data_IF_799144703193
#
_entry.id   IF_799144703193
#
_cell.length_a   1.000
_cell.length_b   1.000
_cell.length_c   1.000
_cell.angle_alpha   90.00
_cell.angle_beta   90.00
_cell.angle_gamma   90.00
#
_symmetry.space_group_name_H-M   'P 1'
#
loop_
_entity.id
_entity.type
_entity.pdbx_description
1 polymer ?
#
# COMPACT_ATOMS: atom_id res chain seq x y z
N UNK A 1 19.68 -33.27 14.87
CA UNK A 1 20.65 -32.26 14.53
C UNK A 1 19.73 -30.74 13.98
N UNK A 2 19.58 -30.10 14.55
CA UNK A 2 18.85 -28.81 14.51
C UNK A 2 19.59 -27.41 13.81
N UNK A 3 19.42 -27.56 12.35
CA UNK A 3 20.09 -26.96 11.46
C UNK A 3 19.35 -25.00 11.87
N UNK A 4 20.72 -24.13 11.79
CA UNK A 4 20.05 -22.71 11.99
C UNK A 4 19.47 -22.08 10.64
N UNK A 5 18.38 -21.74 10.84
CA UNK A 5 17.39 -20.85 9.80
C UNK A 5 17.80 -19.54 10.34
N UNK A 6 18.13 -18.19 9.43
CA UNK A 6 18.68 -17.23 9.56
C UNK A 6 17.67 -16.23 9.02
N UNK A 7 17.31 -16.41 7.97
CA UNK A 7 16.26 -15.08 7.26
C UNK A 7 14.91 -15.64 7.05
N UNK A 8 13.87 -15.00 6.84
CA UNK A 8 12.70 -15.36 6.52
C UNK A 8 12.01 -13.85 6.15
N UNK A 9 11.02 -14.27 4.30
CA UNK A 9 10.93 -12.88 3.99
C UNK A 9 9.05 -13.16 3.20
N UNK A 10 8.83 -12.42 3.15
CA UNK A 10 7.21 -12.31 1.99
C UNK A 10 7.64 -12.12 0.80
N UNK A 11 7.48 -12.61 -0.24
CA UNK A 11 7.80 -12.55 -1.93
C UNK A 11 5.78 -12.54 -2.84
N UNK A 12 6.34 -11.45 -3.51
CA UNK A 12 5.45 -12.18 -4.54
C UNK A 12 4.20 -11.14 -4.33
N UNK A 13 4.11 -10.71 -2.62
CA UNK A 13 2.81 -9.95 -2.42
C UNK A 13 3.41 -8.38 -2.71
N UNK A 14 2.03 -7.74 -1.93
CA UNK A 14 1.93 -6.30 -2.53
C UNK A 14 3.06 -5.00 -1.54
N UNK A 15 3.45 -6.09 -0.85
CA UNK A 15 4.08 -5.18 0.15
C UNK A 15 5.31 -5.52 0.87
N UNK A 16 5.76 -5.40 1.85
CA UNK A 16 6.81 -5.86 2.57
C UNK A 16 6.06 -6.81 3.53
N UNK A 17 4.79 -6.64 4.08
CA UNK A 17 4.28 -7.65 4.63
C UNK A 17 3.15 -8.02 4.60
N UNK A 18 3.19 -8.63 2.85
CA UNK A 18 2.18 -9.44 2.20
C UNK A 18 3.08 -10.30 1.47
N UNK A 19 2.88 -11.58 0.95
CA UNK A 19 2.85 -12.52 -0.31
C UNK A 19 3.10 -13.88 0.21
N UNK A 20 4.12 -14.44 -0.40
CA UNK A 20 4.71 -16.19 -0.04
C UNK A 20 5.80 -15.98 1.00
N UNK A 21 5.45 -17.09 2.20
CA UNK A 21 6.81 -16.52 2.79
C UNK A 21 8.17 -18.19 2.24
N UNK A 22 9.11 -17.37 2.38
CA UNK A 22 10.59 -17.97 2.24
C UNK A 22 10.94 -18.06 3.25
N UNK A 23 12.23 -19.63 3.81
CA UNK A 23 12.59 -19.26 4.59
C UNK A 23 14.29 -19.49 3.51
N UNK A 24 15.18 -19.01 4.16
CA UNK A 24 16.83 -19.43 3.76
C UNK A 24 17.58 -20.64 4.89
N UNK A 25 18.17 -21.62 4.55
CA UNK A 25 18.44 -22.57 4.67
C UNK A 25 20.33 -21.94 4.27
N UNK A 26 21.01 -21.62 5.05
CA UNK A 26 22.47 -22.13 4.86
C UNK A 26 22.96 -23.00 4.56
N UNK A 27 22.33 -24.30 5.10
CA UNK A 27 22.97 -25.70 4.53
C UNK A 27 22.66 -25.78 3.63
N UNK A 28 21.64 -25.49 2.17
CA UNK A 28 21.25 -25.42 1.37
C UNK A 28 21.68 -24.33 0.44
N UNK A 29 23.26 -23.94 0.49
CA UNK A 29 23.92 -23.08 -0.63
C UNK A 29 22.95 -21.78 -1.11
N UNK A 30 22.79 -20.67 -0.22
CA UNK A 30 22.41 -19.75 0.14
C UNK A 30 20.60 -19.12 -0.26
N UNK A 31 19.81 -20.60 -0.81
CA UNK A 31 19.02 -20.84 -1.31
C UNK A 31 17.76 -20.43 -0.48
N UNK A 32 16.27 -19.78 -0.96
CA UNK A 32 15.43 -19.42 -0.36
C UNK A 32 14.43 -20.95 -0.65
N UNK A 33 13.52 -21.44 0.52
CA UNK A 33 12.82 -22.27 0.27
C UNK A 33 11.16 -22.15 0.49
N UNK A 34 10.75 -22.24 -0.61
CA UNK A 34 8.95 -22.17 0.28
C UNK A 34 8.49 -22.59 1.12
N UNK A 35 7.27 -22.16 2.18
CA UNK A 35 7.21 -22.81 2.98
C UNK A 35 5.27 -22.87 2.73
N UNK A 36 4.88 -24.13 3.51
CA UNK A 36 3.80 -24.92 3.13
C UNK A 36 2.34 -24.29 3.22
N UNK A 37 1.50 -24.04 2.70
CA UNK A 37 -0.18 -23.51 3.54
C UNK A 37 -0.42 -24.66 4.46
N UNK A 38 -1.00 -23.92 5.36
CA UNK A 38 -1.11 -25.17 6.73
C UNK A 38 0.26 -24.80 7.38
N UNK A 39 1.32 -24.83 7.03
CA UNK A 39 2.17 -24.52 8.30
C UNK A 39 2.28 -23.61 9.21
N UNK A 40 1.68 -23.04 9.46
CA UNK A 40 1.70 -21.44 10.49
C UNK A 40 0.08 -21.43 11.36
N UNK A 41 0.17 -21.92 12.07
CA UNK A 41 -0.98 -21.95 13.03
C UNK A 41 -1.30 -19.62 13.45
N UNK A 42 -2.17 -19.52 13.69
CA UNK A 42 -2.11 -17.87 14.50
C UNK A 42 -1.38 -17.25 14.95
N UNK A 43 -0.63 -18.16 16.08
CA UNK A 43 0.61 -17.73 16.46
C UNK A 43 1.69 -17.59 15.78
N UNK A 44 2.41 -18.57 15.36
CA UNK A 44 3.39 -18.32 14.50
C UNK A 44 3.33 -17.32 13.48
N UNK A 45 2.05 -17.16 12.73
CA UNK A 45 1.68 -15.94 11.73
C UNK A 45 2.19 -14.86 12.82
N UNK A 46 1.62 -14.55 14.22
CA UNK A 46 1.78 -13.46 15.12
C UNK A 46 3.00 -13.48 15.20
N UNK A 47 4.02 -14.37 15.65
CA UNK A 47 4.99 -14.16 15.80
C UNK A 47 6.64 -13.94 14.09
N UNK A 48 5.52 -14.01 13.14
CA UNK A 48 6.24 -13.68 11.72
C UNK A 48 6.01 -12.40 11.31
N UNK A 49 4.53 -11.81 11.17
CA UNK A 49 4.49 -10.55 11.25
C UNK A 49 5.44 -10.15 12.30
N UNK A 50 5.63 -9.80 13.62
CA UNK A 50 5.97 -9.49 14.25
C UNK A 50 7.59 -9.39 14.02
N UNK A 51 8.31 -10.58 13.78
CA UNK A 51 9.57 -10.20 13.07
C UNK A 51 9.96 -9.12 12.05
N UNK A 52 8.94 -9.30 10.97
CA UNK A 52 9.17 -8.44 9.58
C UNK A 52 8.48 -6.70 10.31
N UNK A 53 8.44 -6.91 11.33
CA UNK A 53 7.76 -5.51 12.24
C UNK A 53 6.56 -4.88 11.71
N UNK A 54 6.22 -5.99 10.90
CA UNK A 54 4.68 -5.97 10.88
C UNK A 54 3.26 -5.51 11.79
N UNK A 55 2.18 -5.28 11.47
CA UNK A 55 0.84 -5.65 12.60
C UNK A 55 0.28 -7.12 12.56
N UNK A 56 -0.77 -7.36 13.44
CA UNK A 56 -1.24 -8.30 13.48
C UNK A 56 -1.55 -9.26 12.12
N UNK A 57 -1.44 -10.34 11.90
CA UNK A 57 -2.21 -11.02 10.62
C UNK A 57 -3.39 -11.16 10.52
N UNK A 58 -3.48 -10.86 9.08
CA UNK A 58 -5.33 -10.80 8.08
C UNK A 58 -4.76 -11.84 7.89
N UNK A 59 -5.19 -13.46 8.16
CA UNK A 59 -5.52 -14.78 8.23
C UNK A 59 -6.39 -14.62 7.29
N UNK A 60 -6.69 -15.09 6.00
CA UNK A 60 -7.27 -16.16 4.50
C UNK A 60 -6.51 -16.84 3.75
N UNK A 61 -6.92 -17.90 4.26
CA UNK A 61 -6.42 -19.41 3.91
C UNK A 61 -6.68 -20.10 4.51
N UNK A 62 -6.79 -21.59 3.92
CA UNK A 62 -7.73 -22.70 5.10
C UNK A 62 -6.93 -23.48 5.73
N UNK A 63 -6.95 -24.40 6.34
CA UNK A 63 -6.30 -25.18 6.93
C UNK A 63 -5.82 -26.63 6.22
N UNK A 64 -4.95 -26.61 6.05
CA UNK A 64 -4.19 -27.59 5.09
C UNK A 64 -3.22 -28.41 6.00
N UNK A 65 -3.32 -29.43 6.46
CA UNK A 65 -2.73 -30.40 7.41
C UNK A 65 -1.55 -31.52 6.57
N UNK A 66 -0.93 -31.11 5.62
CA UNK A 66 0.18 -31.52 5.75
C UNK A 66 1.48 -30.49 4.25
N UNK A 67 2.48 -30.46 5.24
CA UNK A 67 3.43 -29.91 4.94
C UNK A 67 4.24 -29.26 6.10
N UNK A 68 5.65 -28.52 6.44
CA UNK A 68 5.91 -27.89 7.86
C UNK A 68 5.21 -27.34 8.60
N UNK A 69 5.38 -28.06 9.64
CA UNK A 69 4.79 -27.17 10.87
C UNK A 69 5.10 -26.60 11.57
N UNK A 70 5.16 -25.09 11.62
CA UNK A 70 5.66 -24.63 13.25
C UNK A 70 5.12 -24.64 14.13
N UNK A 71 5.44 -24.74 15.57
CA UNK A 71 4.28 -24.83 16.57
C UNK A 71 4.85 -24.04 17.45
N UNK A 72 4.54 -22.35 17.28
CA UNK A 72 4.94 -21.16 17.93
C UNK A 72 4.09 -20.98 19.24
N UNK A 73 4.56 -20.94 20.52
CA UNK A 73 3.85 -20.47 22.22
C UNK A 73 3.11 -18.96 21.40
N UNK A 74 3.67 -18.11 20.78
CA UNK A 74 3.55 -16.71 20.31
C UNK A 74 4.41 -15.81 20.71
N UNK A 75 5.28 -15.88 21.77
CA UNK A 75 6.11 -14.74 22.43
C UNK A 75 7.44 -15.06 22.06
N UNK A 76 7.89 -15.96 20.97
CA UNK A 76 8.99 -16.15 20.27
C UNK A 76 9.53 -14.74 19.40
N UNK A 77 10.88 -14.40 19.07
CA UNK A 77 11.29 -13.33 18.57
C UNK A 77 11.55 -13.70 17.12
N UNK A 78 11.26 -14.67 16.62
CA UNK A 78 11.86 -15.44 15.63
C UNK A 78 10.95 -16.21 15.07
N UNK A 79 10.54 -16.55 14.05
CA UNK A 79 9.54 -17.56 13.62
C UNK A 79 10.75 -18.99 13.54
N UNK A 80 11.86 -18.58 13.53
CA UNK A 80 13.01 -20.20 13.56
C UNK A 80 13.23 -20.70 14.91
N UNK A 81 12.50 -19.60 16.15
CA UNK A 81 12.82 -19.99 17.25
C UNK A 81 11.59 -20.99 17.80
N UNK A 82 10.74 -21.32 16.71
CA UNK A 82 9.42 -22.15 16.73
C UNK A 82 9.78 -23.57 16.69
N UNK A 83 9.62 -24.55 17.49
CA UNK A 83 9.65 -26.24 17.69
C UNK A 83 8.95 -26.50 15.58
N UNK A 84 9.77 -27.19 15.25
CA UNK A 84 9.50 -27.59 13.59
C UNK A 84 9.34 -28.58 13.33
N UNK A 85 8.32 -29.26 13.06
CA UNK A 85 7.85 -30.65 12.19
C UNK A 85 7.98 -30.76 10.92
N UNK A 86 8.78 -31.38 10.51
CA UNK A 86 9.06 -31.70 8.86
C UNK A 86 8.62 -32.89 8.04
N UNK A 87 7.08 -32.98 7.97
CA UNK A 87 6.40 -33.99 7.27
C UNK A 87 5.90 -33.66 6.31
N UNK A 88 6.36 -34.77 5.22
CA UNK A 88 5.80 -34.43 3.24
C UNK A 88 6.90 -34.49 2.81
N UNK A 89 6.78 -34.18 1.48
CA UNK A 89 7.11 -34.07 0.40
C UNK A 89 7.49 -32.67 -0.03
N UNK A 90 8.57 -32.40 -0.57
CA UNK A 90 9.29 -31.27 -0.66
C UNK A 90 8.48 -30.05 -1.58
N UNK A 91 7.58 -30.80 -2.53
CA UNK A 91 6.56 -30.22 -3.17
C UNK A 91 4.93 -29.83 -2.61
N UNK A 92 4.84 -28.76 -2.22
CA UNK A 92 3.43 -28.19 -1.23
C UNK A 92 2.96 -26.66 -2.42
N UNK A 93 1.85 -26.32 -1.98
CA UNK A 93 1.22 -25.14 -2.14
C UNK A 93 2.06 -23.98 -0.93
N UNK A 94 2.36 -22.91 -2.03
CA UNK A 94 2.86 -22.03 -1.13
C UNK A 94 2.35 -21.36 0.07
N UNK A 95 2.39 -21.41 1.09
CA UNK A 95 1.86 -20.18 2.35
C UNK A 95 2.21 -18.90 1.84
N UNK A 96 0.88 -18.30 1.40
CA UNK A 96 0.59 -16.86 1.57
C UNK A 96 0.54 -16.11 3.12
N UNK A 97 0.64 -15.17 3.37
CA UNK A 97 0.22 -14.31 4.48
C UNK A 97 0.45 -13.16 4.37
N UNK A 98 -0.61 -12.25 4.69
CA UNK A 98 -0.60 -10.94 4.73
C UNK A 98 -0.78 -10.25 5.85
N UNK A 99 -0.27 -9.57 6.94
CA UNK A 99 -0.09 -8.84 7.98
C UNK A 99 -0.62 -7.62 7.42
N UNK A 100 -0.86 -7.24 8.78
CA UNK A 100 -1.47 -5.76 9.00
C UNK A 100 -0.37 -4.82 8.62
N UNK A 101 0.29 -3.83 7.32
CA UNK A 101 0.58 -2.40 7.25
C UNK A 101 0.97 -2.16 9.03
N UNK A 102 2.32 -1.45 9.26
CA UNK A 102 2.23 -0.82 10.48
C UNK A 102 2.12 0.75 10.34
N UNK A 103 1.05 0.88 9.35
CA UNK A 103 0.71 2.32 8.89
C UNK A 103 -1.09 2.67 9.00
N UNK A 104 -0.96 3.95 9.49
CA UNK A 104 -2.43 4.61 9.73
C UNK A 104 -2.48 6.35 8.80
N UNK A 105 -3.29 6.52 8.54
CA UNK A 105 -3.88 7.71 8.54
C UNK A 105 -4.78 8.62 9.15
N UNK A 106 -4.72 9.51 9.80
CA UNK A 106 -5.28 10.25 10.98
C UNK A 106 -5.66 11.27 10.75
N UNK A 107 -6.49 12.09 11.28
CA UNK A 107 -7.33 13.66 11.52
C UNK A 107 -8.02 13.71 10.02
N UNK A 108 -8.28 12.99 9.15
CA UNK A 108 -8.61 13.18 7.56
C UNK A 108 -10.70 12.16 8.15
N UNK A 109 -11.51 12.52 6.93
CA UNK A 109 -12.65 12.58 7.22
C UNK A 109 -12.97 10.82 7.41
N UNK A 110 -12.29 10.59 6.93
CA UNK A 110 -12.29 8.49 6.45
C UNK A 110 -11.23 8.10 7.35
N UNK A 111 -10.90 6.67 7.29
CA UNK A 111 -10.04 5.59 7.33
C UNK A 111 -8.84 5.67 6.36
N UNK A 112 -9.48 6.13 5.59
CA UNK A 112 -8.75 6.58 3.83
C UNK A 112 -7.68 7.75 3.81
N UNK A 113 -8.14 8.71 4.28
CA UNK A 113 -7.74 9.52 4.51
C UNK A 113 -7.09 10.47 5.80
N UNK A 114 -6.09 11.47 5.39
CA UNK A 114 -5.32 11.73 6.77
C UNK A 114 -3.80 11.68 6.75
N UNK A 115 -3.15 12.17 7.88
CA UNK A 115 -1.71 12.17 8.07
C UNK A 115 -1.16 10.80 7.98
N UNK A 116 -0.14 10.51 7.17
CA UNK A 116 0.86 9.37 7.74
C UNK A 116 1.61 9.33 8.54
N UNK A 117 1.15 8.44 9.65
CA UNK A 117 1.88 7.88 10.74
C UNK A 117 1.83 6.27 10.56
N UNK A 118 3.26 5.89 10.76
CA UNK A 118 4.23 4.53 11.04
C UNK A 118 4.37 4.41 12.33
N UNK A 119 4.11 3.24 12.74
CA UNK A 119 4.17 2.03 13.88
C UNK A 119 6.02 1.72 14.44
N UNK A 120 6.54 2.31 15.03
CA UNK A 120 7.68 1.47 15.37
C UNK A 120 7.99 1.42 17.03
N UNK A 121 7.70 0.01 17.08
CA UNK A 121 8.05 -0.43 18.65
C UNK A 121 6.63 -0.35 19.26
N UNK A 122 5.49 -0.03 19.01
CA UNK A 122 4.37 0.10 19.86
C UNK A 122 4.04 1.81 20.11
N UNK A 123 5.15 3.03 19.17
CA UNK A 123 4.58 4.11 19.64
C UNK A 123 4.39 4.58 18.24
N UNK A 124 3.16 5.10 17.65
CA UNK A 124 2.83 5.96 16.32
C UNK A 124 3.68 7.17 16.23
N UNK A 125 4.30 7.58 15.43
CA UNK A 125 5.06 8.63 14.84
C UNK A 125 4.75 9.15 13.34
N UNK A 126 4.54 10.56 12.96
CA UNK A 126 4.55 11.05 12.17
C UNK A 126 5.94 10.84 11.07
N UNK A 127 6.02 10.21 9.60
CA UNK A 127 6.64 10.10 8.77
C UNK A 127 7.19 11.19 7.94
N UNK A 128 8.91 11.91 7.93
CA UNK A 128 9.04 12.59 7.06
C UNK A 128 9.51 11.96 6.10
N UNK A 129 9.46 12.44 4.80
CA UNK A 129 9.50 11.99 3.47
C UNK A 129 11.29 12.69 3.33
N UNK A 130 12.44 11.53 2.90
CA UNK A 130 12.89 11.87 2.37
C UNK A 130 13.17 11.52 0.94
N UNK A 131 12.97 12.57 0.39
CA UNK A 131 12.76 12.87 -1.12
C UNK A 131 11.18 13.73 -1.78
N UNK A 132 10.39 13.43 -2.90
CA UNK A 132 9.91 14.11 -3.20
C UNK A 132 8.27 12.71 -2.89
N UNK A 133 7.49 13.48 -2.37
CA UNK A 133 5.95 13.09 -1.83
C UNK A 133 5.26 13.52 -3.20
N UNK A 134 5.00 12.42 -4.02
CA UNK A 134 3.76 12.55 -5.22
C UNK A 134 2.64 11.27 -5.04
N UNK A 135 1.83 11.10 -6.17
CA UNK A 135 1.07 10.51 -6.11
C UNK A 135 1.29 8.82 -6.54
N UNK A 136 3.06 8.45 -6.15
CA UNK A 136 3.01 7.01 -6.55
C UNK A 136 3.52 6.85 -5.46
N UNK A 137 4.00 7.79 -4.51
CA UNK A 137 4.53 7.70 -2.97
C UNK A 137 2.86 7.13 -2.48
N UNK A 138 2.20 7.87 -2.74
CA UNK A 138 0.75 8.18 -1.43
C UNK A 138 -0.02 6.66 -2.09
N UNK A 139 0.08 6.16 -3.67
CA UNK A 139 -0.36 4.63 -3.88
C UNK A 139 0.09 3.81 -3.78
N UNK A 140 1.51 3.79 -2.87
CA UNK A 140 2.32 2.62 -2.11
C UNK A 140 1.21 2.59 -0.59
N UNK A 141 1.10 3.63 0.13
CA UNK A 141 0.29 4.12 1.10
C UNK A 141 -1.12 3.47 1.05
N UNK A 142 -1.79 3.87 0.00
CA UNK A 142 -3.77 3.90 -0.15
C UNK A 142 -3.32 1.86 -0.53
N UNK A 143 -2.42 1.83 -0.71
CA UNK A 143 -2.29 0.13 -1.36
C UNK A 143 -2.49 -0.69 -0.25
N UNK A 144 -1.18 0.07 1.38
CA UNK A 144 -0.79 -1.09 1.76
C UNK A 144 -2.03 -0.85 3.07
N UNK A 145 -2.77 0.05 3.19
CA UNK A 145 -4.08 0.42 4.00
C UNK A 145 -4.86 -0.31 3.14
N UNK A 146 -4.94 -1.19 1.95
CA UNK A 146 -6.46 -1.53 1.71
C UNK A 146 -7.73 -0.59 1.50
N UNK A 147 -6.91 0.77 1.03
CA UNK A 147 -8.06 2.06 0.54
C UNK A 147 -7.95 2.54 -0.77
N UNK A 148 -7.91 1.49 -1.73
CA UNK A 148 -8.03 1.76 -2.97
C UNK A 148 -6.67 2.20 -3.66
N UNK A 149 -7.28 3.46 -4.72
CA UNK A 149 -5.98 4.43 -5.43
C UNK A 149 -5.94 5.45 -4.48
N UNK A 150 -4.65 6.10 -5.21
CA UNK A 150 -4.16 7.41 -4.43
C UNK A 150 -5.09 8.46 -5.22
N UNK A 151 -5.97 9.39 -4.46
CA UNK A 151 -6.38 10.22 -5.36
C UNK A 151 -5.26 11.94 -5.17
N UNK A 152 -4.53 12.13 -3.71
CA UNK A 152 -3.61 13.07 -3.52
C UNK A 152 -2.90 12.62 -2.71
N UNK A 153 -1.46 13.46 -3.00
CA UNK A 153 -0.43 14.06 -2.17
C UNK A 153 -0.44 14.77 -1.93
N UNK A 154 -0.41 15.15 -0.70
CA UNK A 154 0.13 16.85 -0.20
C UNK A 154 1.10 16.98 0.74
N UNK A 155 2.32 17.62 0.71
CA UNK A 155 2.90 18.01 2.22
C UNK A 155 2.07 19.73 2.45
N UNK A 156 1.81 19.46 3.81
CA UNK A 156 1.46 20.75 4.39
C UNK A 156 2.48 20.80 5.95
N UNK A 157 2.45 21.91 5.96
CA UNK A 157 3.15 22.60 6.89
C UNK A 157 2.33 22.36 8.43
N UNK A 158 2.72 21.30 8.95
CA UNK A 158 2.59 21.36 10.64
C UNK A 158 2.61 22.27 11.61
N UNK A 159 2.77 21.44 12.95
CA UNK A 159 3.15 22.59 13.98
C UNK A 159 4.53 23.02 13.64
N UNK A 160 4.76 24.37 13.60
CA UNK A 160 6.10 24.66 14.18
C UNK A 160 6.62 24.85 15.68
N UNK A 161 7.67 23.89 15.68
CA UNK A 161 8.02 23.54 17.45
C UNK A 161 9.65 24.48 17.34
N UNK A 162 9.80 25.24 18.67
CA UNK A 162 10.74 26.14 18.93
C UNK A 162 11.64 24.90 19.05
N UNK A 163 12.71 24.71 18.86
CA UNK A 163 13.59 23.95 18.90
C UNK A 163 15.34 24.67 19.15
N UNK A 164 15.52 23.96 20.51
CA UNK A 164 17.21 24.43 21.08
C UNK A 164 18.04 24.13 19.79
N UNK A 165 18.85 24.87 19.07
CA UNK A 165 19.96 24.62 18.07
C UNK A 165 21.18 24.92 18.81
N UNK A 166 22.07 24.10 18.28
CA UNK A 166 23.55 23.94 19.05
C UNK A 166 24.71 24.65 18.14
N UNK A 167 25.47 25.84 17.72
CA UNK A 167 26.38 26.00 17.02
C UNK A 167 27.39 25.69 17.42
N UNK A 168 27.92 24.40 17.03
CA UNK A 168 29.23 23.58 16.78
C UNK A 168 30.20 24.57 16.43
N UNK A 169 30.29 25.45 16.06
CA UNK A 169 31.54 26.22 15.56
C UNK A 169 31.82 27.35 16.64
N UNK A 170 30.69 27.49 17.71
CA UNK A 170 30.66 28.04 18.97
C UNK A 170 31.27 27.59 20.42
N UNK A 171 30.88 25.83 20.04
CA UNK A 171 31.65 24.95 20.88
C UNK A 171 32.41 24.51 21.15
N UNK A 172 33.12 24.84 19.50
CA UNK A 172 34.70 24.44 18.82
C UNK A 172 35.56 25.56 19.93
N UNK A 173 34.94 26.47 20.24
CA UNK A 173 35.97 27.99 20.70
C UNK A 173 36.19 28.01 22.48
N UNK A 174 35.43 27.01 22.91
CA UNK A 174 35.71 26.98 24.24
C UNK A 174 34.49 27.50 25.27
N UNK A 175 33.85 28.12 24.07
CA UNK A 175 32.59 28.50 24.98
C UNK A 175 31.97 27.27 25.68
N UNK A 176 31.53 28.31 26.52
CA UNK A 176 29.47 27.37 27.41
C UNK A 176 28.71 26.98 26.74
N UNK A 177 28.21 25.94 27.10
CA UNK A 177 27.37 25.03 25.37
C UNK A 177 26.53 26.27 25.58
N UNK A 178 25.83 26.63 26.86
CA UNK A 178 24.55 27.44 27.31
C UNK A 178 24.70 29.25 26.45
N UNK A 179 25.56 29.60 26.20
CA UNK A 179 26.06 30.75 25.19
C UNK A 179 25.76 30.28 23.71
N UNK A 180 26.15 28.97 23.46
CA UNK A 180 25.79 28.48 21.78
C UNK A 180 24.45 28.42 21.31
N UNK A 181 23.54 28.18 22.11
CA UNK A 181 21.88 27.80 22.20
C UNK A 181 21.73 28.81 21.23
N UNK A 182 20.70 28.74 20.16
CA UNK A 182 19.56 29.63 19.48
C UNK A 182 18.63 28.89 19.19
N UNK A 183 17.32 29.91 19.18
CA UNK A 183 16.07 29.31 19.05
C UNK A 183 16.20 29.39 18.05
N UNK A 184 15.65 27.81 17.32
CA UNK A 184 15.70 27.42 15.63
C UNK A 184 13.80 27.06 15.45
N UNK A 185 13.54 26.96 14.55
CA UNK A 185 12.09 26.75 14.09
C UNK A 185 12.20 24.93 13.51
N UNK A 186 11.86 24.57 14.14
CA UNK A 186 11.90 23.15 13.10
C UNK A 186 10.10 22.75 12.71
N UNK A 187 10.42 22.77 11.45
CA UNK A 187 9.36 22.74 10.41
C UNK A 187 8.35 21.58 10.12
N UNK A 188 7.94 21.29 11.55
CA UNK A 188 7.14 19.41 10.87
C UNK A 188 6.65 19.53 9.39
N UNK A 189 6.97 18.85 8.75
CA UNK A 189 5.71 18.55 7.21
C UNK A 189 5.25 17.30 7.72
N UNK A 190 3.67 17.63 7.42
CA UNK A 190 2.88 16.57 7.41
C UNK A 190 2.66 16.11 6.02
N UNK A 191 2.83 14.44 5.68
CA UNK A 191 2.63 13.90 5.01
C UNK A 191 1.23 13.68 4.36
N UNK A 192 -0.29 14.18 3.85
CA UNK A 192 -1.38 14.28 4.02
C UNK A 192 -1.68 13.31 2.29
N UNK A 193 -2.60 11.83 2.52
CA UNK A 193 -3.18 11.08 1.54
C UNK A 193 -4.02 11.36 1.49
N UNK A 194 -5.10 11.56 0.30
CA UNK A 194 -6.47 10.83 -0.07
C UNK A 194 -6.30 9.70 -1.00
N UNK A 195 -7.05 8.55 -0.25
CA UNK A 195 -7.34 7.46 -1.44
C UNK A 195 -9.32 7.41 -1.66
N UNK A 196 -9.13 6.89 -2.54
CA UNK A 196 -10.93 6.63 -3.50
C UNK A 196 -11.19 5.95 -2.23
N UNK A 197 -10.77 5.16 -1.29
CA UNK A 197 -11.45 3.79 -0.45
C UNK A 197 -12.27 3.18 -0.76
N UNK A 198 -13.09 3.10 -2.34
CA UNK A 198 -13.84 2.03 -2.58
C UNK A 198 -13.74 2.11 -4.03
N UNK A 199 -12.67 2.06 -4.67
CA UNK A 199 -12.36 2.17 -6.16
C UNK A 199 -10.80 1.88 -6.56
N UNK A 200 -10.33 1.11 -7.53
CA UNK A 200 -8.85 0.68 -8.06
C UNK A 200 -8.85 0.79 -9.56
N UNK A 201 -7.79 0.58 -10.15
CA UNK A 201 -7.42 0.35 -10.92
C UNK A 201 -5.62 -0.44 -10.86
N UNK A 202 -6.17 -1.92 -11.80
CA UNK A 202 -4.97 -2.74 -11.10
C UNK A 202 -4.17 -3.25 -12.11
N UNK A 203 -2.51 -3.31 -12.53
CA UNK A 203 -2.54 -4.35 -13.46
C UNK A 203 -2.30 -3.29 -14.65
N UNK A 204 -2.43 -2.10 -14.82
CA UNK A 204 -2.18 -1.25 -15.50
C UNK A 204 -0.50 -0.75 -15.50
N UNK A 205 -0.42 0.02 -16.98
CA UNK A 205 1.36 0.78 -16.90
C UNK A 205 0.89 1.94 -16.39
N UNK A 206 0.32 2.45 -15.02
CA UNK A 206 -0.02 3.95 -14.30
C UNK A 206 -1.13 3.28 -13.87
N UNK A 207 -1.12 4.38 -12.62
CA UNK A 207 -1.73 4.89 -11.79
C UNK A 207 -3.76 5.32 -12.26
N UNK A 208 -3.15 5.99 -13.96
CA UNK A 208 -4.42 5.57 -14.48
C UNK A 208 -4.96 5.02 -14.99
N UNK A 209 -4.05 3.51 -15.22
CA UNK A 209 -4.68 2.54 -16.66
C UNK A 209 -4.97 1.56 -15.35
N UNK A 210 -5.67 0.21 -15.86
CA UNK A 210 -5.77 -1.01 -15.70
C UNK A 210 -7.38 -1.66 -15.37
N UNK A 211 -7.80 -2.41 -15.22
CA UNK A 211 -8.46 -3.21 -14.78
C UNK A 211 -9.20 -2.61 -13.74
N UNK A 212 -10.48 -2.20 -13.76
CA UNK A 212 -11.58 -1.27 -12.52
C UNK A 212 -11.67 -2.15 -11.31
N UNK A 213 -11.42 -2.55 -10.02
CA UNK A 213 -12.17 -3.09 -9.35
C UNK A 213 -12.49 -2.27 -8.11
N UNK A 214 -13.94 -2.48 -7.49
CA UNK A 214 -14.49 -2.01 -6.56
C UNK A 214 -15.04 -2.92 -5.09
N UNK A 215 -15.16 -2.20 -3.97
CA UNK A 215 -15.13 -3.03 -2.55
C UNK A 215 -16.44 -2.01 -2.15
N UNK A 216 -17.32 -3.19 -1.97
CA UNK A 216 -19.02 -2.56 -1.20
C UNK A 216 -18.34 -3.04 0.33
N UNK A 217 -18.76 -2.06 1.04
CA UNK A 217 -18.69 -2.19 2.45
C UNK A 217 -19.90 -3.17 3.01
N UNK A 218 -20.41 -3.33 2.24
CA UNK A 218 -21.66 -4.32 2.43
C UNK A 218 -20.86 -6.05 2.06
N UNK A 219 -20.02 -6.35 0.86
CA UNK A 219 -19.66 -7.69 0.78
C UNK A 219 -18.04 -7.63 1.71
N UNK A 220 -18.12 -8.83 2.03
CA UNK A 220 -16.71 -9.33 3.19
C UNK A 220 -15.42 -8.71 2.84
N UNK A 221 -15.14 -6.99 3.28
CA UNK A 221 -14.33 -6.98 3.01
C UNK A 221 -13.21 -7.07 1.84
N UNK A 222 -13.78 -7.49 0.22
CA UNK A 222 -13.63 -7.81 -0.79
C UNK A 222 -13.59 -7.08 -2.40
N UNK A 223 -12.56 -6.91 -2.96
CA UNK A 223 -12.65 -6.19 -4.10
C UNK A 223 -12.88 -7.16 -5.18
N UNK A 224 -13.90 -6.85 -5.85
CA UNK A 224 -14.93 -7.37 -6.92
C UNK A 224 -14.56 -6.66 -8.13
N UNK A 225 -14.33 -7.58 -9.05
CA UNK A 225 -13.98 -6.80 -10.50
C UNK A 225 -14.89 -6.11 -11.16
N UNK A 226 -15.54 -4.93 -11.94
CA UNK A 226 -16.41 -4.46 -12.46
C UNK A 226 -16.33 -5.17 -14.13
N UNK A 227 -17.70 -6.05 -14.68
CA UNK A 227 -17.30 -5.94 -15.87
C UNK A 227 -17.07 -5.16 -17.25
N UNK A 228 -16.48 -5.37 -18.43
CA UNK A 228 -16.82 -4.57 -19.56
C UNK A 228 -18.27 -4.45 -19.97
N UNK A 229 -18.36 -3.48 -20.33
CA UNK A 229 -19.80 -2.54 -20.43
C UNK A 229 -20.91 -2.14 -18.95
N UNK A 230 -20.05 -2.40 -18.04
CA UNK A 230 -20.87 -1.96 -17.23
C UNK A 230 -20.92 -0.17 -16.56
N UNK A 231 -19.97 0.43 -17.31
CA UNK A 231 -19.64 1.32 -17.11
C UNK A 231 -19.49 2.19 -18.47
N UNK A 232 -20.64 2.86 -18.61
CA UNK A 232 -20.77 4.57 -20.01
C UNK A 232 -19.81 5.11 -19.36
N UNK A 233 -19.54 6.37 -20.52
CA UNK A 233 -18.45 6.93 -20.70
C UNK A 233 -18.88 8.40 -20.04
N UNK A 234 -20.04 8.68 -19.07
CA UNK A 234 -20.16 9.74 -17.72
C UNK A 234 -19.84 8.93 -16.62
N UNK A 235 -19.74 7.78 -16.67
CA UNK A 235 -19.22 6.89 -15.97
C UNK A 235 -18.10 6.43 -15.34
N UNK A 236 -16.95 6.62 -16.76
CA UNK A 236 -16.29 6.65 -17.09
C UNK A 236 -15.09 7.77 -16.40
N UNK A 237 -16.01 9.35 -17.16
CA UNK A 237 -15.30 10.37 -16.66
C UNK A 237 -15.34 10.71 -15.05
N UNK A 238 -16.75 10.18 -14.51
CA UNK A 238 -16.70 10.14 -12.69
C UNK A 238 -15.10 9.70 -12.54
N UNK A 239 -14.97 8.09 -12.92
CA UNK A 239 -14.27 7.51 -12.34
C UNK A 239 -13.09 7.85 -12.30
N UNK A 240 -12.42 8.60 -13.33
CA UNK A 240 -10.95 8.99 -13.86
C UNK A 240 -11.06 10.47 -12.76
N UNK A 241 -12.05 11.43 -12.98
CA UNK A 241 -12.20 12.36 -12.46
C UNK A 241 -12.14 12.40 -10.88
N UNK A 242 -12.61 10.54 -10.20
CA UNK A 242 -12.68 10.48 -8.82
C UNK A 242 -10.44 10.60 -8.55
N UNK A 243 -10.24 9.55 -9.29
CA UNK A 243 -8.55 9.29 -9.29
C UNK A 243 -7.73 10.41 -9.30
N UNK A 244 -8.57 11.50 -9.72
CA UNK A 244 -7.10 12.92 -9.81
C UNK A 244 -6.76 12.86 -11.50
N UNK A 245 -7.52 11.74 -12.60
CA UNK A 245 -7.03 11.56 -13.75
C UNK A 245 -7.36 12.12 -14.73
N UNK A 246 -7.20 12.63 -15.83
CA UNK A 246 -7.61 13.35 -16.89
C UNK A 246 -9.14 12.62 -17.36
N UNK A 247 -9.41 13.06 -18.31
CA UNK A 247 -10.44 12.05 -19.40
C UNK A 247 -10.21 11.16 -19.81
N UNK A 248 -11.56 10.31 -20.27
CA UNK A 248 -11.29 8.43 -20.36
C UNK A 248 -10.90 8.82 -21.63
N UNK A 249 -9.96 7.53 -21.86
CA UNK A 249 -9.53 7.28 -23.38
C UNK A 249 -10.12 6.02 -23.62
N UNK A 250 -11.28 5.87 -24.13
CA UNK A 250 -12.06 5.01 -24.19
C UNK A 250 -11.71 4.34 -25.36
N UNK A 251 -10.97 2.99 -25.20
CA UNK A 251 -10.95 2.30 -26.11
C UNK A 251 -11.78 0.67 -26.04
N UNK A 252 -12.82 0.76 -26.75
CA UNK A 252 -13.15 -0.85 -27.11
C UNK A 252 -15.13 -0.79 -26.71
N UNK A 253 -15.91 -1.73 -27.34
CA UNK A 253 -17.04 -0.82 -27.34
C UNK A 253 -18.00 -1.55 -26.16
N UNK A 254 -18.65 -0.26 -25.97
CA UNK A 254 -19.96 0.11 -25.12
C UNK A 254 -21.03 -1.42 -25.42
N UNK A 255 -20.77 -2.33 -24.96
CA UNK A 255 -21.85 -3.47 -25.01
C UNK A 255 -22.68 -3.62 -23.62
N UNK A 256 -23.99 -3.61 -23.61
CA UNK A 256 -24.89 -3.54 -22.60
C UNK A 256 -25.11 -4.28 -22.13
N UNK A 257 -24.32 -5.46 -21.29
CA UNK A 257 -24.91 -7.03 -21.00
C UNK A 257 -23.83 -6.97 -19.48
N UNK A 258 -24.41 -6.21 -18.38
CA UNK A 258 -23.76 -6.01 -17.15
C UNK A 258 -24.03 -5.30 -15.98
N UNK A 259 -23.61 -5.29 -14.41
CA UNK A 259 -23.71 -4.37 -13.69
C UNK A 259 -23.68 -2.80 -13.85
N UNK A 260 -24.83 -2.03 -14.46
CA UNK A 260 -24.34 -0.86 -15.06
C UNK A 260 -24.54 0.61 -14.07
N UNK A 261 -23.85 1.34 -13.88
CA UNK A 261 -23.42 2.51 -12.95
C UNK A 261 -23.97 3.45 -13.73
N UNK A 262 -25.09 4.07 -13.42
CA UNK A 262 -25.61 5.50 -14.73
C UNK A 262 -25.80 6.66 -13.79
N UNK A 263 -24.43 7.20 -13.97
CA UNK A 263 -23.99 8.56 -13.68
C UNK A 263 -24.49 9.45 -14.58
N UNK A 264 -24.75 10.08 -14.13
CA UNK A 264 -25.03 11.86 -14.49
C UNK A 264 -24.07 12.51 -14.99
N UNK A 265 -23.04 12.28 -14.39
CA UNK A 265 -21.74 12.98 -14.73
C UNK A 265 -21.31 13.82 -14.21
N UNK A 266 -21.67 14.02 -12.71
CA UNK A 266 -21.50 15.27 -11.64
C UNK A 266 -20.84 14.89 -10.39
N UNK A 267 -21.69 13.49 -10.11
CA UNK A 267 -21.31 12.51 -9.35
C UNK A 267 -19.59 12.49 -8.82
N UNK A 268 -19.17 13.14 -7.50
CA UNK A 268 -17.79 12.69 -6.93
C UNK A 268 -17.13 11.92 -6.77
N UNK A 269 -18.00 10.51 -6.74
CA UNK A 269 -17.28 9.21 -6.86
C UNK A 269 -18.22 8.23 -7.64
N UNK A 270 -17.67 7.20 -8.10
CA UNK A 270 -18.64 6.62 -8.43
C UNK A 270 -19.47 5.80 -7.92
N UNK A 271 -19.41 5.11 -6.54
CA UNK A 271 -20.14 4.66 -5.58
C UNK A 271 -21.72 5.46 -5.20
N UNK A 272 -21.42 6.95 -5.40
CA UNK A 272 -22.33 7.50 -5.24
C UNK A 272 -23.71 7.49 -6.49
N UNK A 273 -22.76 6.75 -7.76
CA UNK A 273 -24.13 6.89 -8.90
C UNK A 273 -25.11 5.31 -8.85
N UNK A 274 -26.29 5.84 -8.75
CA UNK A 274 -27.41 4.45 -8.91
C UNK A 274 -26.47 3.13 -10.08
N UNK A 275 -26.73 2.24 -9.30
CA UNK A 275 -26.04 1.14 -9.83
C UNK A 275 -27.53 -0.04 -9.99
N UNK A 276 -27.53 -0.96 -10.97
CA UNK A 276 -28.08 -2.11 -11.30
C UNK A 276 -27.04 -3.22 -11.30
N UNK A 277 -27.82 -4.61 -10.28
CA UNK A 277 -26.95 -5.50 -10.11
C UNK A 277 -27.93 -6.56 -11.04
N UNK A 278 -27.56 -6.60 -12.36
CA UNK A 278 -28.46 -7.81 -13.31
C UNK A 278 -26.84 -8.00 -13.95
N UNK A 279 -26.55 -9.81 -13.70
CA UNK A 279 -25.65 -10.54 -14.04
C UNK A 279 -24.82 -11.39 -13.14
N UNK A 280 -24.61 -12.61 -14.01
CA UNK A 280 -23.62 -13.82 -13.35
C UNK A 280 -22.37 -13.07 -12.83
N UNK A 281 -21.93 -14.01 -11.69
CA UNK A 281 -21.05 -13.08 -11.10
C UNK A 281 -19.02 -13.62 -11.94
N UNK A 282 -19.61 -13.99 -13.13
CA UNK A 282 -18.46 -14.09 -14.07
C UNK A 282 -18.33 -13.48 -15.34
N UNK A 283 -17.69 -12.33 -15.43
CA UNK A 283 -17.60 -11.34 -16.90
C UNK A 283 -16.30 -11.09 -17.46
N UNK A 284 -16.11 -10.96 -18.36
CA UNK A 284 -14.84 -10.01 -18.29
C UNK A 284 -14.59 -8.93 -17.56
N UNK A 285 -13.42 -8.76 -17.24
CA UNK A 285 -13.23 -7.17 -16.50
C UNK A 285 -12.48 -6.26 -17.01
N UNK A 286 -13.59 -4.79 -17.02
CA UNK A 286 -13.36 -3.77 -17.54
C UNK A 286 -12.39 -3.31 -17.55
N UNK A 287 -11.40 -3.22 -18.61
CA UNK A 287 -10.13 -2.23 -18.57
C UNK A 287 -10.30 -0.79 -18.93
N UNK A 288 -9.78 -0.03 -17.74
CA UNK A 288 -10.21 1.33 -18.41
C UNK A 288 -8.64 1.99 -18.85
N UNK A 289 -8.66 3.18 -19.27
CA UNK A 289 -7.14 3.95 -19.04
C UNK A 289 -7.68 5.44 -19.34
N UNK A 290 -7.47 6.70 -18.59
CA UNK A 290 -7.77 7.71 -18.21
C UNK A 290 -6.06 8.36 -18.63
N UNK A 291 -6.54 9.38 -19.29
CA UNK A 291 -5.70 10.45 -19.61
C UNK A 291 -4.51 10.82 -18.21
N UNK A 292 -3.21 10.86 -18.58
CA UNK A 292 -2.57 11.22 -17.58
C UNK A 292 -2.43 12.26 -16.92
N UNK A 293 -2.21 13.12 -15.66
CA UNK A 293 -1.90 14.45 -15.34
C UNK A 293 -0.49 14.97 -15.56
N UNK A 294 -0.35 16.44 -16.53
CA UNK A 294 0.32 16.84 -17.35
C UNK A 294 1.05 17.42 -15.80
N UNK A 295 2.45 17.27 -15.15
CA UNK A 295 2.51 18.63 -14.55
C UNK A 295 3.99 18.97 -15.27
N UNK A 296 4.38 20.67 -14.80
CA UNK A 296 5.51 21.00 -15.16
C UNK A 296 7.03 20.31 -13.79
N UNK A 297 7.66 20.34 -14.19
CA UNK A 297 8.95 20.04 -13.79
C UNK A 297 10.30 20.80 -13.97
N UNK A 298 10.82 20.63 -13.08
CA UNK A 298 12.40 21.73 -13.95
C UNK A 298 11.91 23.67 -13.23
N UNK A 299 11.19 23.96 -13.13
CA UNK A 299 10.80 25.41 -12.88
C UNK A 299 11.22 26.16 -11.73
N UNK A 300 11.65 26.87 -11.71
CA UNK A 300 11.38 27.83 -10.39
C UNK A 300 10.77 28.21 -9.74
N UNK A 301 9.49 28.25 -10.56
CA UNK A 301 7.97 28.27 -9.85
C UNK A 301 6.86 27.98 -10.41
N UNK A 302 5.82 27.82 -9.77
CA UNK A 302 4.58 27.08 -9.67
C UNK A 302 4.10 27.37 -11.32
N UNK A 303 4.57 27.94 -12.30
CA UNK A 303 4.16 28.24 -13.37
C UNK A 303 4.80 28.39 -14.63
N UNK A 304 6.59 27.76 -14.03
CA UNK A 304 7.59 27.56 -15.29
C UNK A 304 7.78 26.13 -15.33
N UNK A 305 8.73 25.55 -16.11
CA UNK A 305 9.27 24.38 -16.04
C UNK A 305 8.82 23.43 -17.29
N UNK A 306 8.95 22.30 -17.70
CA UNK A 306 8.55 21.71 -18.80
C UNK A 306 7.20 20.47 -18.54
N UNK A 307 5.99 20.55 -18.72
CA UNK A 307 5.16 19.60 -18.82
C UNK A 307 6.00 18.14 -19.18
N UNK A 308 5.84 16.88 -18.76
CA UNK A 308 5.96 16.09 -18.44
C UNK A 308 4.96 15.24 -17.96
N UNK A 309 4.49 13.83 -18.68
CA UNK A 309 3.74 13.11 -17.93
C UNK A 309 4.34 12.43 -16.75
N UNK A 310 3.46 12.03 -15.52
CA UNK A 310 3.60 11.88 -14.36
C UNK A 310 4.54 10.63 -14.31
N UNK A 311 4.28 9.82 -15.58
CA UNK A 311 4.99 8.32 -15.76
C UNK A 311 6.31 8.02 -16.36
N UNK A 312 6.86 9.30 -16.85
CA UNK A 312 8.09 9.28 -17.42
C UNK A 312 9.63 9.82 -16.41
N UNK A 313 9.07 9.65 -15.18
CA UNK A 313 10.30 9.97 -14.27
C UNK A 313 10.92 8.48 -13.95
N UNK A 314 9.72 7.89 -13.76
CA UNK A 314 10.65 6.29 -13.15
C UNK A 314 11.68 5.59 -13.85
N UNK A 315 12.20 5.69 -14.96
CA UNK A 315 12.81 5.53 -15.43
C UNK A 315 14.24 6.32 -15.94
N UNK A 316 15.24 6.77 -15.12
CA UNK A 316 16.07 7.82 -14.70
C UNK A 316 16.87 7.05 -14.13
N UNK A 317 18.20 6.75 -14.08
CA UNK A 317 18.86 6.16 -13.56
C UNK A 317 19.09 5.02 -12.08
#
# INVERSE_FOLDING_TARGET
MCVPLDSVRLVGGRSLCSGSLQIQDQSLAQSWAGVCEGALDRRGAEVLCRELGCGAPLLQGALSPLGQTFHCEGHESKLTDCPRTRTGPETCPTLNLTCKEPLRLVGGASRCEGTVEAELRGEWRRVEPYGLWDLEAAAAVCRGLDCGSAVSAEKRRGSVSKVWGVSTDCVKKNSAVRECLYVGSSDSRLLQVICSDSVRLVGGRSLCSGSLQIQDQSLAQSWAGVCEGALDRRGAEVLCRELGCGAPLLQGALSPLGQTFHCEGHESKLMDCPRTRTGPETCPTLNLTCKEPLRLVGGASRCEGQWRRSSEESGGE
#
